data_IF_664967970998
#
_entry.id   IF_664967970998
#
_cell.length_a   1.000
_cell.length_b   1.000
_cell.length_c   1.000
_cell.angle_alpha   90.00
_cell.angle_beta   90.00
_cell.angle_gamma   90.00
#
_symmetry.space_group_name_H-M   'P 1'
#
loop_
_entity.id
_entity.type
_entity.pdbx_description
1 polymer ?
#
# COMPACT_ATOMS: atom_id res chain seq x y z
N UNK A 1 -22.24 -34.75 61.43
CA UNK A 1 -22.35 -33.65 60.64
C UNK A 1 -21.28 -33.53 59.68
N UNK A 2 -20.97 -33.57 58.20
CA UNK A 2 -19.90 -33.53 57.73
C UNK A 2 -19.90 -32.06 56.99
N UNK A 3 -19.17 -31.18 56.77
CA UNK A 3 -19.23 -30.08 56.30
C UNK A 3 -18.92 -30.59 54.89
N UNK A 4 -19.80 -30.34 53.85
CA UNK A 4 -19.28 -30.44 52.56
C UNK A 4 -18.95 -28.89 52.09
N UNK A 5 -17.31 -28.63 51.62
CA UNK A 5 -17.24 -27.72 51.05
C UNK A 5 -17.24 -27.64 49.87
N UNK A 6 -18.09 -26.76 49.00
CA UNK A 6 -18.61 -26.52 47.54
C UNK A 6 -17.30 -25.19 47.39
N UNK A 7 -16.83 -25.95 46.40
CA UNK A 7 -15.39 -24.91 45.61
C UNK A 7 -16.56 -24.78 44.08
N UNK A 8 -16.59 -23.49 44.40
CA UNK A 8 -17.78 -22.62 43.04
C UNK A 8 -16.24 -22.24 41.85
N UNK A 9 -16.11 -23.64 40.66
CA UNK A 9 -14.87 -23.33 39.93
C UNK A 9 -15.35 -21.94 38.78
N UNK A 10 -15.13 -21.16 38.74
CA UNK A 10 -15.45 -20.30 37.79
C UNK A 10 -14.92 -20.29 36.36
N UNK A 11 -15.69 -20.88 35.26
CA UNK A 11 -14.81 -21.59 34.14
C UNK A 11 -15.30 -19.78 33.39
N UNK A 12 -14.10 -19.23 33.47
CA UNK A 12 -14.11 -18.30 32.33
C UNK A 12 -13.96 -18.65 30.87
N UNK A 13 -15.05 -18.54 30.25
CA UNK A 13 -14.86 -19.18 28.91
C UNK A 13 -14.31 -17.82 28.10
N UNK A 14 -12.94 -17.97 28.06
CA UNK A 14 -12.18 -16.95 26.88
C UNK A 14 -12.34 -17.08 25.67
N UNK A 15 -13.70 -16.43 25.44
CA UNK A 15 -13.67 -16.09 24.03
C UNK A 15 -12.58 -15.29 23.85
N UNK A 16 -11.74 -15.83 22.43
CA UNK A 16 -10.95 -15.17 21.64
C UNK A 16 -11.76 -13.96 21.38
N UNK A 17 -11.33 -12.30 21.98
CA UNK A 17 -11.29 -11.23 21.05
C UNK A 17 -10.69 -11.57 19.83
N UNK A 18 -11.09 -11.85 18.62
CA UNK A 18 -10.49 -11.48 17.31
C UNK A 18 -10.93 -10.09 17.28
N UNK A 19 -9.86 -9.66 17.33
CA UNK A 19 -8.97 -8.68 16.73
C UNK A 19 -8.97 -9.53 14.89
N UNK A 20 -9.16 -7.97 14.40
CA UNK A 20 -9.60 -8.35 12.76
C UNK A 20 -8.21 -8.73 12.41
N UNK A 21 -8.13 -9.58 11.63
CA UNK A 21 -6.27 -9.60 11.09
C UNK A 21 -6.34 -8.47 10.28
N UNK A 22 -5.24 -8.12 10.24
CA UNK A 22 -4.95 -6.76 9.07
C UNK A 22 -4.89 -7.45 7.71
N UNK A 23 -5.40 -6.59 7.40
CA UNK A 23 -5.48 -6.90 5.44
C UNK A 23 -4.60 -6.87 5.00
N UNK A 24 -3.83 -7.13 4.04
CA UNK A 24 -2.95 -6.97 3.51
C UNK A 24 -3.00 -6.80 1.53
N UNK A 25 -2.34 -5.50 1.38
CA UNK A 25 -2.62 -4.93 -0.13
C UNK A 25 -0.93 -5.43 -0.84
N UNK A 26 -0.88 -6.01 -1.92
CA UNK A 26 0.12 -6.10 -2.48
C UNK A 26 0.21 -5.64 -3.68
N UNK A 27 1.75 -4.19 -4.03
CA UNK A 27 1.69 -3.71 -4.83
C UNK A 27 2.59 -4.61 -5.91
N UNK A 28 2.67 -4.45 -7.28
CA UNK A 28 3.36 -4.97 -7.90
C UNK A 28 3.66 -3.79 -9.17
N UNK A 29 4.86 -3.58 -9.57
CA UNK A 29 5.28 -2.91 -10.84
C UNK A 29 5.87 -4.34 -12.07
N UNK A 30 5.88 -3.73 -13.19
CA UNK A 30 6.30 -4.97 -14.22
C UNK A 30 6.39 -4.33 -15.39
N UNK A 31 7.78 -3.53 -16.01
CA UNK A 31 7.64 -2.91 -16.95
C UNK A 31 7.46 -4.34 -18.17
N UNK A 32 6.95 -4.25 -19.25
CA UNK A 32 6.21 -5.68 -19.69
C UNK A 32 6.90 -5.69 -21.19
N UNK A 33 7.85 -4.93 -21.66
CA UNK A 33 8.74 -4.74 -22.50
C UNK A 33 7.94 -4.50 -24.28
N UNK A 34 7.66 -3.44 -24.60
CA UNK A 34 6.40 -3.27 -25.59
C UNK A 34 5.53 -4.14 -26.10
N UNK A 35 4.74 -4.20 -24.90
CA UNK A 35 3.43 -4.96 -24.74
C UNK A 35 2.50 -4.45 -25.56
N UNK A 36 2.27 -5.27 -27.07
CA UNK A 36 1.32 -4.99 -28.27
C UNK A 36 1.98 -3.55 -28.90
N UNK A 37 3.36 -3.11 -28.53
CA UNK A 37 3.78 -1.76 -29.38
C UNK A 37 4.90 -2.52 -29.84
N UNK A 38 4.67 -2.50 -31.54
CA UNK A 38 5.46 -2.82 -32.37
C UNK A 38 6.10 -1.99 -33.19
N UNK A 39 7.65 -2.27 -33.46
CA UNK A 39 8.76 -1.42 -34.07
C UNK A 39 9.06 -1.95 -34.89
N UNK A 40 10.28 -1.71 -35.70
CA UNK A 40 10.97 -2.24 -36.66
C UNK A 40 11.96 -3.07 -36.48
N UNK A 41 12.15 -3.13 -35.11
CA UNK A 41 12.72 -4.12 -34.40
C UNK A 41 12.23 -5.13 -33.22
N UNK A 42 11.02 -4.88 -33.12
CA UNK A 42 10.22 -5.55 -31.73
C UNK A 42 8.72 -5.53 -32.70
N UNK A 43 8.82 -6.65 -33.26
CA UNK A 43 7.40 -7.17 -33.73
C UNK A 43 6.49 -8.12 -33.21
N UNK A 44 5.22 -8.11 -34.18
CA UNK A 44 4.41 -9.69 -33.45
C UNK A 44 4.99 -11.29 -33.26
N UNK A 45 6.09 -11.08 -34.29
CA UNK A 45 7.17 -12.36 -34.58
C UNK A 45 7.96 -12.87 -33.17
N UNK A 46 8.79 -11.94 -32.77
CA UNK A 46 9.63 -11.96 -31.88
C UNK A 46 9.29 -11.57 -30.43
N UNK A 47 8.32 -10.63 -30.55
CA UNK A 47 7.42 -10.08 -28.91
C UNK A 47 5.71 -10.48 -29.33
N UNK A 48 5.57 -11.85 -29.76
CA UNK A 48 4.20 -11.84 -29.96
C UNK A 48 2.92 -11.86 -28.69
N UNK A 49 2.80 -10.75 -28.64
CA UNK A 49 1.22 -10.40 -27.54
C UNK A 49 -0.08 -11.39 -27.21
N UNK A 50 -0.20 -12.30 -27.99
CA UNK A 50 -1.05 -13.01 -27.37
C UNK A 50 -0.29 -14.57 -26.32
N UNK A 51 0.65 -14.68 -26.87
CA UNK A 51 1.62 -15.29 -25.51
C UNK A 51 2.58 -14.43 -24.55
N UNK A 52 2.53 -12.68 -24.30
CA UNK A 52 2.70 -12.30 -23.61
C UNK A 52 1.26 -12.23 -22.54
N UNK A 53 -0.05 -12.39 -23.12
CA UNK A 53 -1.24 -12.16 -22.48
C UNK A 53 -1.27 -13.87 -21.28
N UNK A 54 -0.84 -14.60 -22.00
CA UNK A 54 -0.56 -15.98 -21.36
C UNK A 54 0.84 -15.99 -20.38
N UNK A 55 1.59 -15.73 -20.25
CA UNK A 55 3.03 -15.05 -19.59
C UNK A 55 2.61 -14.70 -18.25
N UNK A 56 1.78 -13.29 -18.90
CA UNK A 56 1.30 -12.45 -17.84
C UNK A 56 0.24 -13.23 -16.51
N UNK A 57 -0.45 -13.89 -17.09
CA UNK A 57 -1.59 -14.32 -16.51
C UNK A 57 -0.98 -15.41 -15.36
N UNK A 58 0.25 -16.33 -15.81
CA UNK A 58 0.97 -16.83 -15.34
C UNK A 58 1.53 -16.95 -14.24
N UNK A 59 2.18 -14.95 -14.09
CA UNK A 59 2.89 -14.56 -13.57
C UNK A 59 2.10 -13.90 -12.19
N UNK A 60 0.90 -13.51 -12.64
CA UNK A 60 0.18 -12.74 -11.67
C UNK A 60 -0.53 -13.75 -11.15
N UNK A 61 -0.93 -14.98 -11.67
CA UNK A 61 -1.64 -15.97 -10.73
C UNK A 61 -0.94 -16.38 -9.46
N UNK A 62 0.65 -16.68 -9.92
CA UNK A 62 1.62 -16.54 -8.71
C UNK A 62 1.56 -15.75 -7.40
N UNK A 63 1.77 -14.38 -7.98
CA UNK A 63 2.27 -12.77 -7.08
C UNK A 63 0.90 -12.63 -6.60
N UNK A 64 -0.07 -12.74 -7.63
CA UNK A 64 -1.56 -11.98 -6.65
C UNK A 64 -1.56 -10.70 -6.04
N UNK A 65 -0.94 -9.90 -6.70
CA UNK A 65 -1.00 -8.43 -6.71
C UNK A 65 -2.48 -7.49 -6.85
N UNK A 66 -2.71 -6.93 -5.53
CA UNK A 66 -3.83 -6.15 -5.95
C UNK A 66 -3.94 -4.38 -6.15
N UNK A 67 -2.53 -4.66 -6.66
CA UNK A 67 -3.07 -3.65 -7.72
C UNK A 67 -1.54 -3.78 -8.60
N UNK A 68 -1.22 -3.51 -10.28
CA UNK A 68 -0.53 -3.89 -10.88
C UNK A 68 -0.22 -2.66 -11.27
N UNK A 69 1.10 -2.29 -11.60
CA UNK A 69 1.49 -0.74 -12.56
C UNK A 69 2.25 -2.12 -13.58
N UNK A 70 1.75 -1.44 -15.07
CA UNK A 70 2.29 -2.02 -16.03
C UNK A 70 3.30 -0.51 -17.00
N UNK A 71 5.00 -0.99 -17.29
CA UNK A 71 5.31 -0.52 -17.96
C UNK A 71 5.25 -0.54 -19.47
N UNK A 72 5.69 -0.20 -20.53
CA UNK A 72 5.84 -0.33 -21.92
C UNK A 72 4.58 -0.86 -22.84
N UNK A 73 3.60 -0.67 -22.35
CA UNK A 73 2.06 -0.42 -23.06
C UNK A 73 1.96 0.33 -23.85
N UNK A 74 1.43 -0.60 -25.28
CA UNK A 74 1.36 0.31 -26.63
C UNK A 74 0.40 1.51 -26.20
N UNK A 75 0.51 2.92 -26.35
CA UNK A 75 0.11 3.96 -26.48
C UNK A 75 -0.56 4.43 -27.33
N UNK A 76 -0.82 4.11 -28.73
CA UNK A 76 -1.54 4.40 -29.38
C UNK A 76 -2.90 4.41 -29.50
N UNK A 77 -3.67 3.42 -28.67
CA UNK A 77 -4.61 3.18 -28.37
C UNK A 77 -5.16 2.34 -27.39
N UNK A 78 -6.37 2.07 -27.05
CA UNK A 78 -6.54 1.84 -25.52
C UNK A 78 -6.90 -0.44 -25.60
N UNK A 79 -6.44 -0.69 -27.05
CA UNK A 79 -6.25 -2.19 -27.15
C UNK A 79 -5.34 -2.73 -26.20
N UNK A 80 -4.24 -2.31 -26.30
CA UNK A 80 -3.27 -3.27 -25.10
C UNK A 80 -3.65 -3.04 -24.30
N UNK A 81 -4.32 -2.05 -23.18
CA UNK A 81 -4.43 -1.40 -22.11
C UNK A 81 -5.83 -2.71 -21.90
N UNK A 82 -6.77 -2.89 -23.06
CA UNK A 82 -8.08 -3.63 -22.54
C UNK A 82 -8.01 -4.90 -22.44
N UNK A 83 -6.26 -5.49 -23.24
CA UNK A 83 -6.26 -6.68 -23.60
C UNK A 83 -5.18 -7.35 -22.50
N UNK A 84 -4.57 -6.80 -21.61
CA UNK A 84 -4.12 -7.14 -20.52
C UNK A 84 -5.23 -7.19 -19.34
N UNK A 85 -6.43 -6.64 -19.01
CA UNK A 85 -7.34 -6.71 -18.47
C UNK A 85 -8.01 -8.17 -18.65
N UNK A 86 -9.00 -8.15 -19.99
CA UNK A 86 -9.50 -9.45 -20.64
C UNK A 86 -8.61 -10.69 -20.63
N UNK A 87 -7.80 -10.96 -20.93
CA UNK A 87 -6.97 -12.00 -21.37
C UNK A 87 -5.66 -12.09 -20.46
N UNK A 88 -4.84 -11.23 -19.13
CA UNK A 88 -4.04 -11.60 -18.46
C UNK A 88 -5.03 -11.64 -17.05
N UNK A 89 -5.92 -10.86 -16.33
CA UNK A 89 -5.97 -10.53 -15.74
C UNK A 89 -7.53 -11.23 -15.29
N UNK A 90 -8.40 -11.25 -15.72
CA UNK A 90 -9.83 -10.87 -15.81
C UNK A 90 -9.71 -12.86 -16.51
N UNK A 91 -9.30 -13.71 -16.13
CA UNK A 91 -9.00 -15.07 -16.74
C UNK A 91 -9.23 -16.05 -15.62
N UNK A 92 -9.97 -17.45 -16.20
CA UNK A 92 -10.09 -18.74 -15.73
C UNK A 92 -10.70 -17.97 -14.29
N UNK A 93 -11.82 -17.63 -14.39
CA UNK A 93 -12.92 -17.59 -14.12
C UNK A 93 -12.86 -16.45 -12.23
N UNK A 94 -11.49 -15.82 -12.69
CA UNK A 94 -11.18 -14.69 -12.02
C UNK A 94 -11.94 -13.04 -12.58
N UNK A 95 -13.00 -12.30 -11.79
CA UNK A 95 -13.21 -11.16 -12.37
C UNK A 95 -12.95 -9.86 -11.22
N UNK A 96 -12.26 -10.59 -11.09
CA UNK A 96 -11.70 -9.37 -9.63
C UNK A 96 -10.92 -7.58 -9.94
N UNK A 97 -10.29 -8.31 -11.08
CA UNK A 97 -9.58 -6.92 -12.03
C UNK A 97 -10.56 -5.63 -12.71
N UNK A 98 -10.10 -4.37 -12.04
CA UNK A 98 -10.81 -3.35 -13.01
C UNK A 98 -9.38 -2.04 -13.58
N UNK A 99 -9.42 -1.61 -14.46
CA UNK A 99 -8.42 -0.77 -15.18
C UNK A 99 -8.74 0.60 -14.98
N UNK A 100 -7.89 1.13 -14.30
CA UNK A 100 -7.87 3.01 -14.72
C UNK A 100 -8.21 3.07 -16.07
N UNK A 101 -8.60 4.29 -16.71
CA UNK A 101 -8.80 5.18 -17.56
C UNK A 101 -7.47 5.42 -18.13
N UNK A 102 -7.34 5.21 -19.77
CA UNK A 102 -6.14 5.77 -20.64
C UNK A 102 -5.95 6.67 -20.71
N UNK A 103 -5.01 7.54 -19.64
CA UNK A 103 -4.14 8.43 -20.18
C UNK A 103 -2.74 8.53 -21.06
N UNK A 104 -2.74 9.54 -21.65
CA UNK A 104 -1.65 9.63 -22.61
C UNK A 104 -0.91 10.87 -22.70
N UNK A 105 0.08 11.16 -22.98
CA UNK A 105 0.70 12.42 -23.18
C UNK A 105 1.30 12.36 -24.84
N UNK A 106 1.16 11.73 -25.25
CA UNK A 106 1.02 11.40 -26.65
C UNK A 106 2.98 10.54 -27.02
N UNK A 107 2.80 9.89 -25.91
CA UNK A 107 4.21 8.68 -25.70
C UNK A 107 3.57 7.52 -26.82
N UNK A 108 4.37 6.75 -27.47
CA UNK A 108 4.25 5.61 -27.77
C UNK A 108 4.15 4.49 -26.89
N UNK A 109 4.93 4.69 -25.94
CA UNK A 109 4.62 3.82 -24.35
C UNK A 109 4.25 4.60 -23.26
N UNK A 110 3.14 4.27 -22.59
CA UNK A 110 2.42 4.35 -21.61
C UNK A 110 2.70 3.45 -20.19
N UNK A 111 1.84 3.93 -19.15
CA UNK A 111 1.72 2.79 -17.91
C UNK A 111 -0.04 2.29 -18.01
N UNK A 112 -0.24 1.68 -17.56
CA UNK A 112 -1.51 0.98 -17.35
C UNK A 112 -1.40 0.26 -15.91
N UNK A 113 -2.43 0.64 -15.48
CA UNK A 113 -2.51 0.26 -14.16
C UNK A 113 -3.98 -0.11 -14.12
N UNK A 114 -3.92 -1.68 -13.11
CA UNK A 114 -5.13 -2.65 -12.72
C UNK A 114 -5.11 -2.02 -11.40
N UNK A 115 -6.48 -3.13 -10.19
CA UNK A 115 -6.31 -3.01 -9.11
C UNK A 115 -7.45 -3.87 -9.19
N UNK A 116 -7.42 -4.54 -7.86
CA UNK A 116 -8.25 -5.31 -7.45
C UNK A 116 -9.64 -4.70 -7.09
N UNK A 117 -10.97 -4.55 -7.42
CA UNK A 117 -11.90 -3.80 -7.28
C UNK A 117 -12.52 -4.28 -6.46
N UNK A 118 -12.62 -5.78 -5.87
CA UNK A 118 -13.24 -6.03 -4.40
C UNK A 118 -12.48 -5.23 -3.68
N UNK A 119 -11.60 -5.21 -3.25
CA UNK A 119 -10.67 -4.43 -2.46
C UNK A 119 -10.32 -2.82 -2.19
N UNK A 120 -10.71 -2.30 -3.39
CA UNK A 120 -10.16 -1.05 -3.94
C UNK A 120 -11.18 -0.03 -4.80
N UNK A 121 -11.68 0.83 -4.43
CA UNK A 121 -12.03 2.21 -5.30
C UNK A 121 -11.45 2.89 -5.80
N UNK A 122 -11.67 3.52 -6.75
CA UNK A 122 -11.21 4.66 -7.69
C UNK A 122 -11.54 5.87 -7.40
N UNK A 123 -10.79 6.55 -6.54
CA UNK A 123 -11.39 8.16 -6.28
C UNK A 123 -11.33 9.33 -7.38
N UNK A 124 -9.87 9.21 -7.93
CA UNK A 124 -10.03 10.23 -9.14
C UNK A 124 -8.47 9.48 -9.74
N UNK A 125 -7.92 10.12 -11.36
CA UNK A 125 -7.33 9.96 -11.30
C UNK A 125 -6.67 11.24 -12.38
N UNK A 126 -5.15 11.54 -12.53
CA UNK A 126 -4.65 12.12 -13.51
C UNK A 126 -3.64 11.92 -14.56
N UNK A 127 -2.76 12.81 -15.21
CA UNK A 127 -1.60 12.42 -15.43
C UNK A 127 -0.78 13.91 -15.41
N UNK A 128 0.43 13.93 -15.18
CA UNK A 128 1.16 14.43 -15.39
C UNK A 128 2.29 14.61 -16.49
N UNK A 129 1.79 15.60 -17.66
CA UNK A 129 2.29 15.50 -18.85
C UNK A 129 3.07 16.00 -18.97
N UNK A 130 3.50 17.47 -18.47
CA UNK A 130 4.41 18.24 -18.69
C UNK A 130 5.57 18.95 -17.36
N UNK A 131 6.88 19.07 -17.71
CA UNK A 131 7.89 19.30 -16.93
C UNK A 131 7.49 20.90 -16.58
N UNK A 132 8.06 21.50 -15.23
CA UNK A 132 8.06 22.81 -14.92
C UNK A 132 8.36 23.61 -15.52
N UNK A 133 8.74 23.90 -17.22
CA UNK A 133 9.04 24.85 -18.15
C UNK A 133 7.13 24.67 -19.52
N UNK A 134 6.79 23.74 -19.06
CA UNK A 134 5.60 23.17 -19.62
C UNK A 134 6.00 22.67 -21.13
N UNK A 135 6.94 22.55 -21.06
CA UNK A 135 7.38 21.10 -22.10
C UNK A 135 6.69 19.91 -21.73
N UNK A 136 6.25 18.74 -23.07
CA UNK A 136 6.23 17.90 -22.59
C UNK A 136 6.88 16.69 -22.47
N UNK A 137 6.55 15.71 -21.58
CA UNK A 137 7.64 14.81 -20.96
C UNK A 137 7.87 13.78 -21.91
N UNK A 138 8.45 13.34 -21.49
CA UNK A 138 9.12 12.16 -23.02
C UNK A 138 8.05 11.43 -22.27
N UNK A 139 7.93 10.42 -21.38
CA UNK A 139 6.78 9.70 -21.35
C UNK A 139 6.17 10.38 -19.83
N UNK A 140 4.36 10.38 -19.58
CA UNK A 140 3.45 10.65 -18.68
C UNK A 140 3.64 9.81 -17.17
N UNK A 141 3.16 10.62 -16.34
CA UNK A 141 3.17 9.81 -15.34
C UNK A 141 1.54 10.02 -14.47
N UNK A 142 1.15 8.72 -14.33
CA UNK A 142 -0.07 8.91 -14.25
C UNK A 142 -0.54 8.79 -12.72
N UNK A 143 -1.87 9.53 -12.32
CA UNK A 143 -1.57 9.98 -10.54
C UNK A 143 -2.78 9.09 -10.30
N UNK A 144 -3.17 7.92 -9.75
CA UNK A 144 -4.37 7.48 -9.68
C UNK A 144 -4.64 7.25 -7.57
N UNK A 145 -5.55 8.04 -7.42
CA UNK A 145 -6.16 7.99 -5.79
C UNK A 145 -7.02 6.93 -5.83
N UNK A 146 -6.88 5.78 -4.80
CA UNK A 146 -7.25 4.85 -4.45
C UNK A 146 -8.31 5.27 -3.04
N UNK A 147 -9.13 4.19 -2.76
CA UNK A 147 -9.82 4.32 -1.66
C UNK A 147 -9.53 2.92 -1.21
N UNK A 148 -9.56 2.63 0.38
CA UNK A 148 -10.12 1.37 0.61
C UNK A 148 -11.18 1.06 0.75
N UNK A 149 -11.69 -0.19 0.45
CA UNK A 149 -13.02 -0.86 0.31
C UNK A 149 -13.40 -1.41 1.70
N UNK A 150 -13.47 -0.86 2.81
CA UNK A 150 -13.87 -1.47 4.03
C UNK A 150 -14.87 -1.81 4.06
N UNK A 151 -14.94 -3.00 4.71
CA UNK A 151 -16.53 -3.76 5.72
C UNK A 151 -17.30 -2.75 5.76
N UNK A 152 -16.93 -1.82 6.82
CA UNK A 152 -17.94 -1.26 7.31
C UNK A 152 -18.03 0.44 6.62
N UNK A 153 -17.47 0.14 5.31
CA UNK A 153 -17.53 2.01 4.91
C UNK A 153 -18.98 2.14 5.03
N UNK A 154 -20.05 1.86 4.87
CA UNK A 154 -21.07 2.28 4.88
C UNK A 154 -22.10 2.84 6.13
N UNK A 155 -21.14 2.37 7.27
CA UNK A 155 -21.33 3.04 8.76
C UNK A 155 -20.29 3.85 9.12
N UNK A 156 -19.69 4.00 8.95
CA UNK A 156 -18.48 4.66 8.64
C UNK A 156 -18.00 5.40 7.57
N UNK A 157 -17.84 6.55 7.09
CA UNK A 157 -17.40 6.63 5.58
C UNK A 157 -15.47 6.73 5.46
N UNK A 158 -14.91 6.98 6.61
CA UNK A 158 -13.46 7.61 7.02
C UNK A 158 -12.54 6.39 6.82
N UNK A 159 -13.08 6.04 5.35
CA UNK A 159 -11.69 5.26 4.78
C UNK A 159 -10.05 5.44 4.50
N UNK A 160 -9.44 4.82 4.41
CA UNK A 160 -8.09 5.18 4.09
C UNK A 160 -7.94 5.44 2.41
N UNK A 161 -7.58 7.05 2.25
CA UNK A 161 -7.37 7.25 0.64
C UNK A 161 -5.22 7.55 0.56
N UNK A 162 -4.78 6.76 -0.56
CA UNK A 162 -4.28 6.89 -0.80
C UNK A 162 -3.21 7.07 -2.48
N UNK A 163 -2.36 7.73 -2.85
CA UNK A 163 -1.67 7.94 -4.64
C UNK A 163 -0.90 7.28 -4.58
N UNK A 164 -1.48 6.21 -6.06
CA UNK A 164 -0.02 5.55 -6.97
C UNK A 164 0.47 6.42 -7.81
N UNK A 165 1.97 7.15 -8.27
CA UNK A 165 2.22 7.69 -9.54
C UNK A 165 3.04 6.51 -9.66
N UNK A 166 2.36 5.91 -11.55
CA UNK A 166 2.82 5.09 -12.01
C UNK A 166 3.88 5.96 -13.18
N UNK A 167 4.91 5.15 -13.27
CA UNK A 167 5.89 5.91 -13.94
C UNK A 167 7.20 5.21 -14.79
N UNK A 168 7.07 4.97 -15.98
CA UNK A 168 8.00 5.27 -16.95
C UNK A 168 8.82 5.95 -17.32
N UNK A 169 10.05 6.22 -16.52
CA UNK A 169 11.11 7.58 -16.56
C UNK A 169 11.69 7.11 -18.42
N UNK A 170 12.69 8.18 -18.56
CA UNK A 170 13.67 8.28 -20.02
C UNK A 170 14.55 7.19 -19.60
N UNK A 171 14.96 6.22 -20.77
CA UNK A 171 15.28 5.08 -20.40
C UNK A 171 16.47 5.86 -21.34
N UNK A 172 18.03 5.37 -21.12
CA UNK A 172 19.28 5.08 -21.85
C UNK A 172 20.54 5.90 -20.64
N UNK A 173 21.32 6.43 -20.68
CA UNK A 173 22.88 6.92 -19.72
C UNK A 173 23.29 7.75 -20.44
N UNK A 174 22.53 8.85 -21.43
CA UNK A 174 23.44 9.57 -21.72
C UNK A 174 22.88 11.20 -21.49
N UNK A 175 24.00 12.24 -20.71
CA UNK A 175 23.48 13.24 -20.11
C UNK A 175 22.30 14.24 -20.61
N UNK A 176 21.30 13.93 -21.92
CA UNK A 176 20.28 14.07 -22.24
C UNK A 176 19.21 13.16 -21.42
N UNK A 177 19.33 11.99 -21.53
CA UNK A 177 18.77 11.30 -20.77
C UNK A 177 18.14 11.46 -19.17
N UNK A 178 19.23 11.22 -18.30
CA UNK A 178 19.68 12.15 -17.17
C UNK A 178 18.43 13.28 -17.13
N UNK A 179 18.60 14.07 -17.75
CA UNK A 179 18.05 15.49 -17.74
C UNK A 179 16.64 15.19 -17.84
N UNK A 180 16.28 14.71 -18.37
CA UNK A 180 14.49 14.22 -19.06
C UNK A 180 14.18 13.51 -17.85
N UNK A 181 14.90 12.65 -17.05
CA UNK A 181 14.65 12.04 -15.95
C UNK A 181 14.67 12.76 -15.43
N UNK A 182 15.44 14.05 -14.58
CA UNK A 182 15.27 14.92 -13.57
C UNK A 182 13.89 15.62 -13.79
N UNK A 183 13.70 16.23 -14.73
CA UNK A 183 12.68 16.59 -15.17
C UNK A 183 11.29 16.02 -14.80
N UNK A 184 11.06 14.88 -15.11
CA UNK A 184 10.26 13.81 -15.13
C UNK A 184 9.93 13.80 -13.48
N UNK A 185 10.74 13.76 -12.32
CA UNK A 185 10.59 13.66 -10.52
C UNK A 185 10.56 15.02 -10.65
N UNK A 186 11.20 16.46 -10.84
CA UNK A 186 10.80 17.75 -10.22
C UNK A 186 9.13 17.75 -10.32
N UNK A 187 8.78 17.63 -12.06
CA UNK A 187 7.15 17.55 -12.44
C UNK A 187 6.48 17.03 -11.53
N UNK A 188 6.93 15.41 -11.04
CA UNK A 188 6.06 14.82 -9.94
C UNK A 188 6.11 15.32 -8.53
N UNK A 189 7.36 16.00 -8.07
CA UNK A 189 7.33 16.50 -6.84
C UNK A 189 7.11 17.67 -7.24
N UNK A 190 6.63 18.43 -7.68
CA UNK A 190 5.53 19.56 -7.56
C UNK A 190 4.50 19.80 -8.08
N UNK A 191 4.08 18.23 -8.23
CA UNK A 191 2.57 18.11 -8.11
C UNK A 191 2.15 17.87 -7.16
N UNK A 192 2.86 17.25 -6.44
CA UNK A 192 2.85 16.37 -4.97
C UNK A 192 2.62 17.67 -4.23
N UNK A 193 3.80 18.79 -4.43
CA UNK A 193 3.49 20.14 -3.41
C UNK A 193 2.48 21.01 -3.55
N UNK A 194 2.28 21.18 -4.77
CA UNK A 194 0.63 21.84 -5.03
C UNK A 194 -0.21 21.37 -4.68
N UNK A 195 -0.87 19.91 -4.98
CA UNK A 195 -1.78 19.37 -4.66
C UNK A 195 -1.58 17.96 -3.13
N UNK A 196 -1.09 18.10 -2.08
CA UNK A 196 -1.19 17.05 -0.77
C UNK A 196 -2.57 16.73 -0.85
N UNK A 197 -3.03 15.62 -0.88
CA UNK A 197 -4.56 15.10 -0.72
C UNK A 197 -4.43 13.90 0.14
N UNK A 198 -3.14 12.98 0.26
CA UNK A 198 -3.00 12.14 1.25
C UNK A 198 -2.28 11.96 2.04
N UNK A 199 -2.22 11.10 3.11
CA UNK A 199 -0.89 10.18 3.77
C UNK A 199 0.01 9.70 3.16
N UNK A 200 -0.39 8.90 2.58
CA UNK A 200 0.40 7.94 1.83
C UNK A 200 0.43 8.03 0.06
N UNK A 201 1.81 7.88 -0.23
CA UNK A 201 1.89 8.21 -1.68
C UNK A 201 3.18 6.85 -2.25
N UNK A 202 2.65 6.21 -3.11
CA UNK A 202 3.44 5.10 -3.95
C UNK A 202 4.13 5.48 -4.67
N UNK A 203 5.51 5.63 -5.59
CA UNK A 203 6.58 5.42 -6.81
C UNK A 203 6.27 4.28 -7.31
N UNK A 204 5.63 4.24 -8.37
CA UNK A 204 5.47 2.18 -9.05
C UNK A 204 5.80 2.50 -10.15
N UNK A 205 6.82 1.79 -10.74
CA UNK A 205 7.71 1.71 -12.21
C UNK A 205 9.10 1.74 -12.67
N UNK A 206 9.32 1.49 -13.55
CA UNK A 206 11.01 1.54 -14.18
C UNK A 206 10.77 3.07 -14.33
N UNK A 207 11.95 3.32 -13.55
CA UNK A 207 12.46 4.63 -12.94
C UNK A 207 14.46 4.88 -13.95
N UNK A 208 14.21 3.72 -14.75
CA UNK A 208 15.64 3.62 -15.21
C UNK A 208 16.94 4.48 -14.96
N UNK A 209 16.72 4.60 -13.88
CA UNK A 209 17.93 5.31 -12.96
C UNK A 209 19.11 4.15 -12.62
N UNK A 210 19.96 4.12 -13.20
CA UNK A 210 21.34 3.07 -12.73
C UNK A 210 22.09 3.07 -10.95
N UNK A 211 21.73 4.48 -10.46
CA UNK A 211 21.94 4.56 -8.79
C UNK A 211 20.97 5.66 -8.34
N UNK A 212 21.09 5.61 -7.18
CA UNK A 212 20.17 6.55 -6.34
C UNK A 212 20.85 7.79 -6.45
N UNK A 213 22.24 8.37 -6.83
CA UNK A 213 22.66 9.30 -7.09
C UNK A 213 22.60 10.03 -8.18
N UNK A 214 21.59 9.78 -8.87
CA UNK A 214 21.44 10.51 -10.24
C UNK A 214 20.40 11.62 -10.15
N UNK A 215 20.21 12.91 -10.58
CA UNK A 215 19.93 14.38 -10.22
C UNK A 215 18.33 14.27 -10.08
N UNK A 216 18.04 13.32 -10.82
CA UNK A 216 16.33 13.10 -10.72
C UNK A 216 16.22 12.27 -9.70
N UNK A 217 16.96 10.84 -9.00
CA UNK A 217 16.71 10.31 -7.50
C UNK A 217 16.70 10.81 -6.96
N UNK A 218 17.72 11.83 -6.77
CA UNK A 218 17.85 13.22 -5.71
C UNK A 218 16.43 13.82 -5.49
N UNK A 219 15.89 14.59 -6.84
CA UNK A 219 14.58 14.90 -6.13
C UNK A 219 13.67 14.51 -5.69
N UNK A 220 13.69 13.12 -5.84
CA UNK A 220 12.42 12.08 -4.89
C UNK A 220 12.93 11.98 -3.46
N UNK A 221 14.18 11.89 -3.32
CA UNK A 221 14.67 11.62 -1.98
C UNK A 221 15.26 12.69 -1.22
N UNK A 222 15.28 13.83 -1.72
CA UNK A 222 15.95 14.90 -1.23
C UNK A 222 15.06 16.16 -1.23
N UNK A 223 14.13 16.25 -1.52
CA UNK A 223 13.18 17.07 -2.02
C UNK A 223 12.72 18.30 -0.85
N UNK A 224 12.92 19.44 -0.75
CA UNK A 224 12.97 20.26 0.55
C UNK A 224 11.94 20.06 1.34
N UNK A 225 10.33 20.07 1.08
CA UNK A 225 9.62 19.61 2.03
C UNK A 225 9.58 17.86 2.29
N UNK A 226 10.06 17.88 3.40
CA UNK A 226 10.22 16.24 3.97
C UNK A 226 8.97 15.22 4.23
N UNK A 227 7.93 15.59 4.15
CA UNK A 227 6.70 15.14 4.42
C UNK A 227 6.10 14.45 3.67
N UNK A 228 6.79 15.02 1.76
CA UNK A 228 6.09 14.29 0.74
C UNK A 228 7.65 13.46 -0.09
N UNK A 229 8.91 13.05 0.31
CA UNK A 229 9.59 12.85 0.14
C UNK A 229 9.20 11.36 -0.52
N UNK A 230 9.87 10.96 -1.29
CA UNK A 230 9.86 9.41 -1.40
C UNK A 230 11.16 8.61 -0.41
N UNK A 231 10.83 7.43 -0.42
CA UNK A 231 12.10 6.41 0.02
C UNK A 231 11.87 5.27 0.00
N UNK A 232 13.22 4.64 -0.35
CA UNK A 232 13.14 3.61 -1.20
C UNK A 232 12.81 2.44 0.62
N UNK A 233 11.62 1.72 0.16
CA UNK A 233 11.42 1.14 1.90
C UNK A 233 12.35 -0.01 2.31
N UNK A 234 13.61 -0.79 1.58
CA UNK A 234 14.33 -1.43 2.00
C UNK A 234 15.61 -0.92 2.03
N UNK A 235 15.89 0.60 2.04
CA UNK A 235 16.59 1.42 2.20
C UNK A 235 18.07 1.04 1.37
N UNK A 236 17.68 0.22 -0.28
CA UNK A 236 18.91 -0.64 -0.79
C UNK A 236 19.22 0.85 -1.87
N UNK A 237 20.13 2.02 -1.55
CA UNK A 237 20.31 2.99 -2.09
C UNK A 237 21.62 2.69 -2.94
N UNK A 238 22.29 3.35 -4.15
CA UNK A 238 23.62 3.04 -4.13
C UNK A 238 24.05 3.08 -5.83
N UNK A 239 25.00 2.44 -6.47
CA UNK A 239 25.16 1.99 -7.71
C UNK A 239 24.71 0.71 -8.12
N UNK A 240 23.22 0.26 -8.77
CA UNK A 240 23.03 -1.02 -9.06
C UNK A 240 23.26 -1.46 -10.18
N UNK A 241 23.66 -0.53 -11.35
CA UNK A 241 24.49 -1.16 -12.66
C UNK A 241 25.64 -1.86 -12.37
N UNK A 242 25.71 -3.16 -12.83
CA UNK A 242 26.72 -3.71 -13.08
C UNK A 242 27.44 -3.83 -11.62
N UNK A 243 26.82 -3.99 -10.72
CA UNK A 243 27.23 -4.69 -9.29
C UNK A 243 27.06 -5.59 -8.29
N UNK A 244 27.60 -6.39 -8.41
CA UNK A 244 26.95 -8.30 -7.71
C UNK A 244 27.03 -8.09 -5.99
N UNK A 245 26.87 -7.01 -5.97
CA UNK A 245 26.92 -6.20 -4.28
C UNK A 245 25.00 -6.12 -4.06
N UNK A 246 24.67 -5.92 -5.01
CA UNK A 246 23.14 -5.17 -5.68
C UNK A 246 21.94 -6.95 -6.40
N UNK A 247 22.99 -7.99 -6.59
CA UNK A 247 22.39 -8.93 -7.23
C UNK A 247 20.45 -9.52 -7.00
N UNK A 248 20.46 -9.50 -6.02
CA UNK A 248 19.27 -9.41 -5.20
C UNK A 248 18.35 -9.22 -5.33
N UNK A 249 18.75 -8.02 -6.07
CA UNK A 249 17.74 -6.58 -6.05
C UNK A 249 17.62 -6.02 -7.65
N UNK A 250 18.13 -6.85 -8.51
CA UNK A 250 18.46 -6.15 -10.19
C UNK A 250 16.89 -6.77 -10.97
N UNK A 251 16.75 -6.18 -11.77
CA UNK A 251 15.29 -6.61 -12.19
C UNK A 251 15.55 -6.57 -13.59
N UNK A 252 16.77 -5.68 -14.20
CA UNK A 252 16.68 -6.64 -15.68
C UNK A 252 18.48 -6.75 -15.45
N UNK A 253 18.95 -7.21 -16.43
CA UNK A 253 17.86 -8.16 -17.62
C UNK A 253 17.70 -9.47 -17.25
N UNK A 254 16.71 -10.02 -18.04
CA UNK A 254 16.85 -11.31 -17.49
C UNK A 254 17.29 -12.49 -18.86
N UNK A 255 17.95 -11.76 -19.75
CA UNK A 255 19.12 -12.33 -20.69
C UNK A 255 20.27 -11.84 -20.25
N UNK A 256 21.26 -12.86 -20.45
CA UNK A 256 22.70 -12.44 -20.58
C UNK A 256 23.06 -11.49 -21.99
N UNK A 257 22.39 -12.14 -23.30
CA UNK A 257 22.73 -11.46 -24.80
C UNK A 257 21.42 -10.85 -25.00
N UNK A 258 21.19 -9.89 -26.18
CA UNK A 258 20.56 -9.86 -27.27
C UNK A 258 19.50 -10.49 -27.60
N UNK A 259 18.50 -10.75 -27.16
CA UNK A 259 17.28 -12.12 -27.87
C UNK A 259 16.21 -11.55 -28.88
N UNK A 260 15.52 -12.13 -29.15
CA UNK A 260 13.73 -11.83 -29.94
C UNK A 260 14.72 -10.83 -31.31
N UNK A 261 15.22 -11.14 -31.78
CA UNK A 261 16.06 -10.16 -33.21
C UNK A 261 16.35 -8.77 -32.79
N UNK A 262 16.95 -8.53 -31.13
CA UNK A 262 17.10 -7.17 -30.67
C UNK A 262 15.71 -6.39 -30.31
N UNK A 263 14.75 -7.21 -30.13
CA UNK A 263 13.76 -6.64 -29.18
C UNK A 263 13.74 -6.60 -27.70
N UNK A 264 14.74 -7.63 -27.03
CA UNK A 264 14.90 -7.65 -25.71
C UNK A 264 16.13 -6.99 -25.14
N UNK A 265 16.06 -6.57 -23.99
CA UNK A 265 17.71 -6.01 -23.71
C UNK A 265 18.54 -6.97 -23.36
N UNK A 266 19.50 -6.93 -23.54
CA UNK A 266 20.93 -7.75 -23.13
C UNK A 266 21.13 -7.99 -21.91
N UNK A 267 22.53 -8.38 -21.41
CA UNK A 267 23.34 -8.05 -20.30
C UNK A 267 23.31 -8.88 -18.95
N UNK A 268 22.17 -9.53 -18.75
CA UNK A 268 22.33 -10.41 -17.89
C UNK A 268 21.18 -9.68 -16.24
N UNK A 269 21.34 -10.34 -15.04
CA UNK A 269 20.17 -9.69 -13.84
C UNK A 269 21.52 -8.71 -13.53
N UNK A 270 21.45 -7.40 -13.80
CA UNK A 270 22.80 -6.45 -13.57
C UNK A 270 22.06 -5.23 -13.12
N UNK A 271 20.98 -4.72 -13.27
CA UNK A 271 20.39 -3.75 -13.17
C UNK A 271 19.46 -3.81 -12.37
N UNK A 272 18.72 -2.77 -11.52
CA UNK A 272 17.59 -2.50 -10.36
C UNK A 272 17.26 -0.65 -11.19
N UNK A 273 16.25 -1.20 -12.04
CA UNK A 273 15.51 -0.29 -12.84
C UNK A 273 14.18 0.09 -11.92
N UNK A 274 13.45 -1.13 -11.45
CA UNK A 274 11.64 -1.29 -11.11
C UNK A 274 12.04 -0.82 -9.83
N UNK A 275 11.11 0.31 -9.34
CA UNK A 275 10.78 0.66 -7.89
C UNK A 275 9.33 0.75 -7.42
N UNK A 276 9.53 0.13 -6.15
CA UNK A 276 8.47 0.93 -5.25
C UNK A 276 8.51 1.75 -4.01
N UNK A 277 8.76 2.82 -4.49
CA UNK A 277 9.20 4.19 -3.38
C UNK A 277 7.95 4.95 -3.25
N UNK A 278 8.10 4.83 -1.16
CA UNK A 278 7.16 5.05 -0.52
C UNK A 278 7.26 6.73 0.14
N UNK A 279 6.26 7.52 0.24
CA UNK A 279 7.08 8.73 1.42
C UNK A 279 7.12 7.81 2.76
N UNK A 280 7.33 8.68 3.95
CA UNK A 280 7.48 8.67 5.04
C UNK A 280 6.53 7.68 5.49
N UNK A 281 4.90 8.00 5.56
CA UNK A 281 4.07 7.65 6.26
C UNK A 281 3.85 6.28 6.17
N UNK A 282 3.85 5.14 5.69
CA UNK A 282 3.72 3.76 5.39
C UNK A 282 4.74 3.57 5.87
N UNK A 283 6.17 4.22 6.33
CA UNK A 283 7.45 3.27 7.38
C UNK A 283 7.24 3.61 8.63
N UNK A 284 5.81 4.29 9.17
CA UNK A 284 5.93 4.39 10.18
C UNK A 284 4.53 3.88 11.35
N UNK A 285 4.39 3.29 12.51
CA UNK A 285 3.90 2.05 13.48
C UNK A 285 2.04 3.00 13.53
N UNK A 286 2.18 4.20 12.97
CA UNK A 286 0.61 5.35 12.73
C UNK A 286 0.36 4.82 11.47
N UNK A 287 0.77 4.24 10.34
CA UNK A 287 0.17 4.66 9.04
C UNK A 287 -1.31 3.58 8.92
N UNK A 288 -2.19 3.97 8.56
CA UNK A 288 -3.27 3.34 8.68
C UNK A 288 -3.11 2.09 7.40
N UNK A 289 -1.59 2.23 6.30
CA UNK A 289 -1.39 2.02 5.59
C UNK A 289 0.18 1.72 5.61
N UNK A 290 0.39 0.56 6.18
CA UNK A 290 2.29 0.37 6.54
C UNK A 290 2.47 -0.63 5.77
N UNK A 291 3.72 -0.49 5.52
CA UNK A 291 4.76 -1.21 4.22
C UNK A 291 5.28 -2.26 5.27
N UNK A 292 4.78 -3.28 4.87
CA UNK A 292 5.65 -4.92 5.32
C UNK A 292 7.22 -5.33 4.91
N UNK A 293 7.80 -4.56 6.22
CA UNK A 293 9.56 -4.98 6.33
C UNK A 293 10.14 -6.10 5.30
N UNK A 294 10.94 -6.24 4.65
CA UNK A 294 11.20 -7.12 3.80
C UNK A 294 10.44 -7.71 2.63
N UNK A 295 9.06 -7.46 2.56
CA UNK A 295 8.69 -7.45 1.48
C UNK A 295 8.89 -7.46 0.15
N UNK A 296 9.39 -6.25 -0.22
CA UNK A 296 9.69 -5.84 -1.43
C UNK A 296 10.75 -6.50 -1.89
N UNK A 297 10.61 -7.20 -3.28
CA UNK A 297 12.14 -7.87 -3.88
C UNK A 297 11.04 -7.88 -5.66
N UNK A 298 12.05 -8.28 -6.20
CA UNK A 298 12.27 -8.46 -7.73
C UNK A 298 12.08 -10.10 -7.85
N UNK A 299 10.50 -10.61 -8.31
CA UNK A 299 10.35 -11.92 -8.47
C UNK A 299 10.74 -12.51 -9.22
N UNK A 300 11.61 -14.01 -8.75
CA UNK A 300 12.56 -14.61 -9.39
C UNK A 300 13.54 -14.65 -9.43
N UNK A 301 14.16 -13.46 -9.02
CA UNK A 301 15.83 -13.11 -8.87
C UNK A 301 16.01 -14.04 -7.60
N UNK A 302 16.96 -14.91 -7.57
CA UNK A 302 17.41 -15.47 -6.91
C UNK A 302 18.63 -15.10 -5.79
N UNK A 303 19.50 -13.94 -6.68
CA UNK A 303 20.60 -13.37 -6.60
C UNK A 303 22.01 -13.85 -6.74
N UNK A 304 20.95 -15.41 -7.37
CA UNK A 304 22.57 -16.31 -8.17
C UNK A 304 22.99 -16.16 -9.85
N UNK A 305 22.17 -14.83 -10.50
CA UNK A 305 22.07 -14.99 -11.62
C UNK A 305 22.68 -13.57 -12.10
N UNK A 306 23.66 -12.87 -11.69
CA UNK A 306 24.35 -11.45 -12.20
C UNK A 306 24.95 -11.74 -12.95
N UNK A 307 24.67 -10.60 -14.21
CA UNK A 307 25.26 -10.82 -15.48
C UNK A 307 24.83 -12.34 -15.98
N UNK A 308 23.89 -13.09 -15.74
CA UNK A 308 23.90 -14.04 -16.68
C UNK A 308 22.16 -14.19 -16.72
N UNK A 309 21.90 -14.73 -17.74
CA UNK A 309 20.12 -15.30 -18.19
C UNK A 309 19.21 -15.75 -16.68
N UNK A 310 18.24 -15.27 -16.87
CA UNK A 310 17.57 -15.65 -15.66
C UNK A 310 17.50 -17.33 -15.54
N UNK A 311 17.09 -17.74 -16.54
CA UNK A 311 17.46 -19.40 -17.14
C UNK A 311 18.12 -19.99 -17.13
N UNK A 312 19.40 -19.47 -17.25
CA UNK A 312 20.82 -20.15 -16.78
C UNK A 312 21.21 -20.80 -15.70
N UNK A 313 21.14 -22.37 -15.93
CA UNK A 313 20.90 -23.31 -14.77
C UNK A 313 20.19 -23.84 -14.05
N UNK A 314 20.27 -23.36 -12.77
CA UNK A 314 19.06 -23.72 -11.62
C UNK A 314 18.72 -22.15 -10.33
N UNK A 315 17.42 -21.95 -10.95
CA UNK A 315 16.73 -21.20 -10.43
C UNK A 315 15.64 -21.62 -9.62
N UNK A 316 15.40 -22.03 -8.83
CA UNK A 316 14.52 -22.65 -7.59
C UNK A 316 13.67 -21.27 -6.84
N UNK A 317 13.85 -20.08 -6.98
CA UNK A 317 13.14 -18.97 -6.34
C UNK A 317 11.37 -19.01 -6.87
N UNK A 318 11.04 -19.36 -7.84
CA UNK A 318 9.82 -19.28 -8.17
C UNK A 318 9.50 -20.65 -8.89
N UNK A 319 8.21 -21.27 -9.04
CA UNK A 319 7.83 -22.88 -9.68
C UNK A 319 8.37 -22.47 -11.48
N UNK A 320 8.65 -23.71 -11.86
CA UNK A 320 9.71 -23.71 -13.02
C UNK A 320 8.86 -22.78 -14.55
N UNK A 321 7.68 -22.88 -14.20
CA UNK A 321 6.27 -22.38 -15.00
C UNK A 321 6.16 -21.24 -14.96
N UNK A 322 6.91 -20.30 -13.72
CA UNK A 322 6.51 -19.06 -13.70
C UNK A 322 7.70 -18.37 -13.90
N UNK A 323 9.06 -19.26 -14.00
CA UNK A 323 10.19 -18.47 -14.24
C UNK A 323 10.50 -18.79 -15.55
N UNK A 324 9.70 -19.74 -16.46
CA UNK A 324 9.70 -19.32 -17.86
C UNK A 324 8.88 -18.27 -18.16
N UNK A 325 8.14 -18.12 -17.54
CA UNK A 325 7.03 -16.96 -17.86
C UNK A 325 7.70 -15.62 -18.15
N UNK A 326 8.43 -15.46 -16.91
CA UNK A 326 9.35 -14.50 -16.40
C UNK A 326 10.39 -14.23 -17.52
N UNK A 327 10.53 -15.22 -17.63
CA UNK A 327 11.98 -14.84 -19.03
C UNK A 327 11.31 -14.87 -20.15
N UNK A 328 10.16 -15.32 -20.86
CA UNK A 328 9.75 -15.42 -22.12
C UNK A 328 8.90 -13.65 -22.30
N UNK A 329 8.28 -13.13 -20.53
CA UNK A 329 7.27 -11.76 -20.85
C UNK A 329 8.03 -10.88 -21.22
N UNK A 330 9.16 -10.65 -20.47
CA UNK A 330 10.11 -9.21 -20.31
C UNK A 330 11.16 -9.55 -19.74
N UNK A 331 12.55 -8.47 -21.26
CA UNK A 331 13.54 -8.27 -19.98
C UNK A 331 13.57 -7.31 -18.54
N UNK A 332 12.20 -7.15 -17.72
CA UNK A 332 12.61 -7.07 -16.86
C UNK A 332 11.55 -8.10 -16.08
N UNK A 333 11.71 -7.97 -14.56
CA UNK A 333 11.52 -8.89 -13.62
C UNK A 333 10.84 -7.77 -12.80
N UNK A 334 8.96 -8.14 -12.06
CA UNK A 334 8.20 -7.91 -11.68
C UNK A 334 8.52 -7.66 -9.88
N UNK A 335 8.26 -6.30 -9.55
CA UNK A 335 8.68 -5.97 -8.33
C UNK A 335 7.42 -5.96 -7.29
N UNK A 336 7.34 -6.73 -6.06
CA UNK A 336 6.41 -6.30 -5.05
C UNK A 336 6.85 -5.87 -4.27
N UNK A 337 5.72 -5.38 -3.35
CA UNK A 337 5.65 -4.90 -2.38
C UNK A 337 4.45 -5.02 -1.21
N UNK A 338 4.68 -5.50 -0.02
CA UNK A 338 2.96 -5.78 0.78
C UNK A 338 3.21 -4.63 1.91
N UNK A 339 1.61 -4.08 1.71
CA UNK A 339 1.50 -3.11 2.42
C UNK A 339 0.05 -3.86 3.52
N UNK A 340 0.52 -3.53 4.69
CA UNK A 340 -0.88 -3.84 6.03
C UNK A 340 -1.77 -2.56 6.06
N UNK A 341 -3.32 -2.99 5.89
CA UNK A 341 -4.29 -1.82 5.95
C UNK A 341 -5.22 -2.03 7.54
N UNK A 342 -5.10 -1.11 7.99
CA UNK A 342 -5.54 -0.96 8.94
C UNK A 342 -7.44 -0.68 8.86
N UNK A 343 -8.11 -1.55 9.58
CA UNK A 343 -9.45 -1.42 9.12
C UNK A 343 -10.30 -0.67 10.40
N UNK A 344 -11.55 -0.02 9.27
CA UNK A 344 -12.33 0.62 10.64
C UNK A 344 -12.79 -0.35 11.77
N UNK A 345 -12.40 -0.17 12.84
CA UNK A 345 -13.22 -0.63 13.96
C UNK A 345 -14.41 -0.23 14.38
N UNK A 346 -15.16 -0.74 15.21
CA UNK A 346 -16.92 -0.58 15.25
C UNK A 346 -16.47 0.20 16.51
N UNK A 347 -15.27 0.77 17.28
CA UNK A 347 -15.24 1.11 18.59
C UNK A 347 -15.93 2.73 18.27
N UNK A 348 -16.88 3.09 19.31
CA UNK A 348 -17.42 4.05 19.47
C UNK A 348 -16.32 4.95 20.11
N UNK A 349 -16.32 6.20 19.43
CA UNK A 349 -15.96 7.40 20.62
C UNK A 349 -14.95 7.08 21.15
N UNK A 350 -14.39 6.84 22.37
CA UNK A 350 -14.41 6.37 23.49
C UNK A 350 -13.59 8.00 23.75
N UNK A 351 -14.72 8.38 25.02
CA UNK A 351 -14.27 9.84 26.12
C UNK A 351 -12.97 9.61 26.85
N UNK A 352 -11.78 10.45 26.19
CA UNK A 352 -10.97 10.64 26.53
C UNK A 352 -10.43 11.05 27.91
N UNK A 353 -10.95 11.37 28.02
CA UNK A 353 -10.86 12.01 29.85
C UNK A 353 -10.30 11.12 30.55
N UNK A 354 -9.17 11.49 31.71
CA UNK A 354 -8.66 10.88 32.65
C UNK A 354 -9.96 11.04 33.80
N UNK A 355 -10.76 9.56 34.30
CA UNK A 355 -12.06 9.69 35.30
C UNK A 355 -10.86 8.40 36.81
N UNK A 356 -10.51 9.27 37.73
CA UNK A 356 -10.15 8.19 38.88
C UNK A 356 -11.55 7.95 39.39
N UNK A 357 -11.37 6.48 39.56
CA UNK A 357 -12.44 6.11 40.67
C UNK A 357 -12.11 5.41 42.11
N UNK A 358 -12.98 5.96 42.82
CA UNK A 358 -12.62 5.57 44.44
C UNK A 358 -13.79 4.92 45.21
N UNK A 359 -13.58 4.31 46.18
CA UNK A 359 -14.81 4.06 47.43
C UNK A 359 -14.77 5.15 48.88
N UNK A 360 -15.61 5.92 49.10
CA UNK A 360 -15.54 7.08 50.26
C UNK A 360 -15.76 5.57 51.79
N UNK A 361 -15.60 6.42 52.79
CA UNK A 361 -15.78 5.26 53.68
C UNK A 361 -16.82 4.69 54.21
N UNK A 362 -18.46 5.31 53.70
CA UNK A 362 -19.36 5.06 54.01
C UNK A 362 -20.12 3.94 52.64
N UNK A 363 -19.17 3.79 51.34
CA UNK A 363 -19.53 2.34 50.61
C UNK A 363 -19.65 3.22 49.45
N UNK A 364 -19.70 4.66 49.27
CA UNK A 364 -20.11 5.15 47.92
C UNK A 364 -18.94 5.31 47.02
N UNK A 365 -19.53 5.26 45.74
CA UNK A 365 -18.45 5.16 44.67
C UNK A 365 -18.14 7.05 44.41
N UNK A 366 -16.86 7.06 44.47
CA UNK A 366 -16.45 8.49 43.83
C UNK A 366 -16.02 8.36 42.75
N UNK A 367 -16.09 9.46 41.79
CA UNK A 367 -15.45 9.67 40.22
C UNK A 367 -15.00 11.08 40.63
N UNK A 368 -13.35 11.46 39.87
CA UNK A 368 -12.91 12.39 40.23
C UNK A 368 -12.33 12.82 38.44
N UNK A 369 -12.22 13.96 37.79
CA UNK A 369 -12.19 14.44 36.66
C UNK A 369 -10.66 15.68 36.98
N UNK A 370 -10.09 15.45 35.89
CA UNK A 370 -8.68 16.57 36.19
C UNK A 370 -9.25 17.76 35.81
N UNK A 371 -10.17 17.75 34.77
CA UNK A 371 -10.67 19.05 34.38
C UNK A 371 -12.48 19.13 34.13
N UNK A 372 -13.39 20.33 34.30
CA UNK A 372 -15.11 20.09 34.64
C UNK A 372 -15.28 20.92 33.37
N UNK A 373 -14.97 21.30 32.24
CA UNK A 373 -15.66 22.01 31.17
C UNK A 373 -16.78 22.19 30.35
N UNK A 374 -17.47 21.24 31.06
CA UNK A 374 -18.83 20.82 30.42
C UNK A 374 -19.43 19.60 31.40
N UNK A 375 -20.99 20.24 31.61
CA UNK A 375 -21.71 18.31 32.08
C UNK A 375 -21.49 17.50 31.54
N UNK A 376 -21.20 16.80 32.43
CA UNK A 376 -21.21 14.74 32.13
C UNK A 376 -22.49 14.43 32.60
N UNK A 377 -22.79 12.97 32.39
CA UNK A 377 -23.69 11.65 32.72
C UNK A 377 -23.01 10.93 33.45
N UNK A 378 -23.70 10.34 34.60
CA UNK A 378 -23.32 9.12 34.93
C UNK A 378 -24.25 7.88 35.14
N UNK A 379 -24.12 6.85 34.54
CA UNK A 379 -24.85 5.82 34.40
C UNK A 379 -23.92 5.08 35.36
N UNK A 380 -25.08 4.15 36.37
CA UNK A 380 -25.07 2.97 36.97
C UNK A 380 -25.41 1.88 36.17
N UNK A 381 -24.72 1.03 35.86
CA UNK A 381 -25.31 -0.68 35.09
C UNK A 381 -24.83 -2.09 35.88
N UNK A 382 -25.68 -2.67 35.94
CA UNK A 382 -25.56 -4.13 36.76
C UNK A 382 -25.11 -4.68 35.47
N UNK A 383 -25.07 -6.19 36.54
CA UNK A 383 -24.42 -7.36 36.04
C UNK A 383 -25.13 -7.63 34.35
N UNK A 384 -26.57 -7.48 34.42
CA UNK A 384 -27.46 -7.56 33.13
C UNK A 384 -27.54 -6.56 32.00
N UNK A 385 -26.56 -5.20 32.17
CA UNK A 385 -26.65 -4.00 31.56
C UNK A 385 -27.46 -3.58 31.70
N UNK A 386 -28.29 -3.65 33.04
CA UNK A 386 -29.62 -2.64 32.61
C UNK A 386 -28.85 -1.32 33.53
N UNK A 387 -29.63 0.13 33.34
CA UNK A 387 -29.25 1.44 34.12
C UNK A 387 -30.06 1.17 35.27
N UNK A 388 -29.16 1.04 36.55
CA UNK A 388 -30.02 0.61 37.81
C UNK A 388 -30.02 2.37 38.51
N UNK A 389 -28.98 3.77 37.72
CA UNK A 389 -29.11 4.94 38.33
C UNK A 389 -28.10 5.53 37.17
N UNK A 390 -29.00 6.90 37.45
CA UNK A 390 -28.95 8.02 36.41
C UNK A 390 -28.34 9.41 36.86
N UNK A 391 -27.28 10.05 36.95
CA UNK A 391 -27.08 11.27 37.43
C UNK A 391 -26.40 12.56 36.40
N UNK A 392 -26.35 13.73 37.01
CA UNK A 392 -25.40 14.69 35.90
C UNK A 392 -24.15 14.58 36.93
N UNK A 393 -23.26 14.91 36.08
CA UNK A 393 -21.81 15.81 37.04
C UNK A 393 -22.13 17.08 36.26
N UNK A 394 -22.20 17.86 37.18
CA UNK A 394 -22.01 19.26 36.14
C UNK A 394 -20.87 19.99 35.94
N UNK A 395 -20.81 20.63 34.94
CA UNK A 395 -19.69 21.70 34.57
C UNK A 395 -19.08 22.07 35.89
N UNK A 396 -17.88 22.43 35.86
CA UNK A 396 -17.32 23.02 37.71
C UNK A 396 -16.96 22.14 38.65
N UNK A 397 -17.84 20.53 38.58
CA UNK A 397 -17.68 19.92 39.72
C UNK A 397 -16.50 19.11 39.40
N UNK A 398 -15.46 18.89 39.96
CA UNK A 398 -14.39 17.80 39.81
C UNK A 398 -14.28 16.76 40.20
N UNK A 399 -15.69 16.23 41.49
CA UNK A 399 -16.01 15.10 41.97
C UNK A 399 -17.20 15.31 41.99
N UNK A 400 -17.58 13.83 42.05
CA UNK A 400 -19.23 13.29 41.64
C UNK A 400 -19.27 11.53 43.15
N UNK A 401 -19.83 12.10 43.35
CA UNK A 401 -20.78 10.63 44.63
C UNK A 401 -21.49 10.25 44.28
N UNK A 402 -22.11 8.89 44.53
CA UNK A 402 -23.00 7.85 44.38
C UNK A 402 -24.19 8.57 45.25
N UNK A 403 -25.28 8.82 44.61
CA UNK A 403 -26.19 8.86 45.38
C UNK A 403 -26.88 7.33 46.69
N UNK A 404 -26.45 6.50 45.88
CA UNK A 404 -26.84 5.13 46.80
C UNK A 404 -25.76 4.53 46.80
N UNK A 405 -25.51 3.66 47.95
CA UNK A 405 -24.21 2.60 48.22
C UNK A 405 -24.50 0.68 47.10
N UNK A 406 -24.01 1.26 45.91
CA UNK A 406 -24.19 -0.59 45.41
C UNK A 406 -23.73 -1.84 45.81
N UNK A 407 -24.34 -2.85 46.11
CA UNK A 407 -23.91 -3.65 46.02
C UNK A 407 -23.93 -5.15 44.70
N UNK A 408 -22.89 -5.65 44.71
CA UNK A 408 -22.40 -6.32 43.70
C UNK A 408 -21.30 -6.21 42.19
N UNK A 409 -21.85 -6.63 40.97
CA UNK A 409 -20.97 -6.20 39.96
C UNK A 409 -21.50 -5.05 39.42
N UNK A 410 -21.13 -3.56 39.28
CA UNK A 410 -21.19 -2.62 38.49
C UNK A 410 -20.71 -1.76 37.84
N UNK A 411 -20.81 -1.36 36.73
CA UNK A 411 -20.15 -0.72 35.51
C UNK A 411 -20.78 0.60 35.55
N UNK A 412 -19.63 1.86 35.95
CA UNK A 412 -19.79 3.30 35.55
C UNK A 412 -20.07 3.11 34.15
N UNK A 413 -21.02 4.00 33.22
CA UNK A 413 -21.00 4.64 32.68
C UNK A 413 -20.69 5.65 31.98
N UNK A 414 -19.90 6.56 32.01
CA UNK A 414 -19.49 8.15 31.99
C UNK A 414 -20.09 8.44 30.54
N UNK A 415 -20.80 9.77 30.09
CA UNK A 415 -21.19 10.49 28.66
C UNK A 415 -20.71 11.66 29.07
N UNK A 416 -20.46 12.45 27.71
CA UNK A 416 -20.04 13.57 28.39
C UNK A 416 -21.41 14.15 27.25
N UNK A 417 -21.65 16.04 27.12
CA UNK A 417 -22.58 16.39 26.67
C UNK A 417 -22.99 16.18 24.87
N UNK A 418 -21.82 15.44 24.41
CA UNK A 418 -21.83 15.18 22.42
C UNK A 418 -21.95 13.25 22.80
N UNK A 419 -22.58 12.71 24.06
CA UNK A 419 -22.62 11.41 23.84
C UNK A 419 -21.33 10.39 23.79
N UNK A 420 -20.09 10.92 23.80
CA UNK A 420 -19.42 10.12 23.70
C UNK A 420 -19.09 9.84 25.45
N UNK A 421 -18.72 8.32 25.40
CA UNK A 421 -18.91 7.46 26.66
C UNK A 421 -17.19 7.05 26.98
N UNK A 422 -17.77 6.55 28.36
CA UNK A 422 -16.33 5.87 29.01
C UNK A 422 -16.65 4.96 29.99
N UNK A 423 -16.03 4.00 30.35
CA UNK A 423 -16.41 3.20 31.35
C UNK A 423 -15.36 3.21 32.48
N UNK A 424 -16.06 3.56 33.87
CA UNK A 424 -14.68 3.48 34.85
C UNK A 424 -14.61 2.40 35.09
N UNK A 425 -12.85 2.04 35.01
CA UNK A 425 -13.11 0.49 35.08
C UNK A 425 -12.75 -0.29 36.69
N UNK A 426 -13.55 -1.62 36.65
CA UNK A 426 -13.71 -2.25 37.90
C UNK A 426 -12.37 -2.30 38.53
N UNK A 427 -12.55 -2.22 40.16
CA UNK A 427 -11.56 -3.09 40.99
C UNK A 427 -11.71 -4.31 41.03
#
# INVERSE_FOLDING_TARGET
>A
MHYVKVIFVLILSISELAAQSPVSLRVMTYNLTYFRAFTSFCTSSNNPPGAKEGWLSTVVAHTQPDILVCNEVDGSNATAHGRILNFSLNTNGTSRWAATDLYTNGSSLINAVYYDQTKLGLKSQSIISNDLQNTTLVRGIDVIRFYYKDSLLAWNPDTLFFTVFAAHFKAGNTPGDLTERQKACEALMNHLASNPRDDVYLLAGDLNMNKSQESGFQQLLNYSNAGIRFKDPENVLGNWNNNGTFAAWHTQSTRDGQTNDGCFSGGGLDDRLDHILVNSTPLTAASRMRYLPGSLHPVGNDGLHFNSALNSGTNNSVPATVLTALYELSDHLPVVADFEVDRLGIGLEEFRDHVQRATDLDGHVILQRIEAHEDWTVEVVDAAGRVVARSNWPEGELRWRSESVYSGWMILRIADASGRTKFASPR
#
